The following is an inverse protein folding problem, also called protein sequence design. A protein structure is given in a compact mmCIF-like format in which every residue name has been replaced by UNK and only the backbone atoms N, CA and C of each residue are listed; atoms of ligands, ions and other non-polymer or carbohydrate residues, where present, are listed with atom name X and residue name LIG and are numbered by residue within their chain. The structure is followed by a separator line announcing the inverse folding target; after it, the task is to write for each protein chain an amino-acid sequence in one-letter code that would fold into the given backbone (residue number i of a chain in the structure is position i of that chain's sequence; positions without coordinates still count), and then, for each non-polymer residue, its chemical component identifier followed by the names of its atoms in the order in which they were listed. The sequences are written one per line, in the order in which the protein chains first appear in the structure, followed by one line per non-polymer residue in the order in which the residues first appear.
data_IF_431008074225
#
_entry.id   IF_431008074225
#
_cell.length_a   1.000
_cell.length_b   1.000
_cell.length_c   1.000
_cell.angle_alpha   90.00
_cell.angle_beta   90.00
_cell.angle_gamma   90.00
#
_symmetry.space_group_name_H-M   'P 1'
#
loop_
_entity.id
_entity.type
_entity.pdbx_description
1 polymer ?
#
# COMPACT_ATOMS: atom_id res chain seq x y z
N UNK A 1 48.03 33.35 -18.98
CA UNK A 1 47.35 31.40 -19.15
C UNK A 1 47.30 30.96 -17.56
N UNK A 2 45.45 31.02 -17.21
CA UNK A 2 45.17 30.60 -15.74
C UNK A 2 45.74 29.31 -16.03
N UNK A 3 45.98 28.72 -15.01
CA UNK A 3 46.34 27.20 -14.57
C UNK A 3 45.04 26.60 -13.69
N UNK A 4 44.54 25.28 -14.36
CA UNK A 4 43.76 24.56 -13.95
C UNK A 4 43.75 23.94 -13.02
N UNK A 5 43.26 24.47 -11.76
CA UNK A 5 43.57 23.70 -10.19
C UNK A 5 43.29 21.61 -10.60
N UNK A 6 43.57 21.42 -9.62
CA UNK A 6 44.24 19.94 -9.06
C UNK A 6 42.65 19.16 -8.38
N UNK A 7 41.43 19.67 -8.25
CA UNK A 7 40.19 19.23 -7.68
C UNK A 7 39.07 18.69 -8.30
N UNK A 8 39.58 18.70 -9.51
CA UNK A 8 38.15 17.92 -10.78
C UNK A 8 38.79 16.54 -10.36
N UNK A 9 39.57 16.33 -10.40
CA UNK A 9 40.30 14.32 -10.69
C UNK A 9 39.59 13.87 -9.56
N UNK A 10 39.49 14.56 -8.09
CA UNK A 10 39.43 13.60 -7.30
C UNK A 10 37.89 12.97 -7.20
N UNK A 11 36.99 13.47 -7.91
CA UNK A 11 35.22 13.34 -8.10
C UNK A 11 34.72 12.72 -8.69
N UNK A 12 35.67 12.28 -9.99
CA UNK A 12 35.75 11.07 -10.91
C UNK A 12 36.00 9.71 -10.88
N UNK A 13 36.83 9.56 -9.89
CA UNK A 13 37.32 8.30 -9.02
C UNK A 13 36.65 8.04 -8.18
N UNK A 14 35.74 8.58 -7.74
CA UNK A 14 34.74 8.15 -6.10
C UNK A 14 33.58 7.75 -7.20
N UNK A 15 33.24 8.36 -8.14
CA UNK A 15 31.69 7.97 -8.75
C UNK A 15 32.25 6.52 -9.71
N UNK A 16 33.32 6.08 -9.75
CA UNK A 16 33.56 4.92 -10.59
C UNK A 16 33.12 3.52 -9.60
N UNK A 17 33.56 3.79 -8.34
CA UNK A 17 33.82 2.72 -6.92
C UNK A 17 32.44 1.95 -6.38
N UNK A 18 31.63 3.22 -6.94
CA UNK A 18 30.12 2.80 -6.14
C UNK A 18 29.02 2.16 -7.43
N UNK A 19 29.00 1.46 -8.14
CA UNK A 19 28.31 0.93 -8.65
C UNK A 19 28.66 -0.59 -9.46
N UNK A 20 28.86 -1.50 -8.24
CA UNK A 20 28.90 -2.90 -8.90
C UNK A 20 27.81 -3.62 -7.60
N UNK A 21 26.28 -3.01 -8.10
CA UNK A 21 25.40 -3.95 -7.78
C UNK A 21 25.38 -5.03 -8.41
N UNK A 22 26.12 -6.29 -7.76
CA UNK A 22 25.89 -7.42 -8.39
C UNK A 22 24.58 -7.57 -8.06
N UNK A 23 23.51 -7.68 -9.63
CA UNK A 23 22.52 -8.26 -9.91
C UNK A 23 22.47 -9.63 -9.94
N UNK A 24 21.54 -10.56 -8.79
CA UNK A 24 22.12 -11.87 -8.56
C UNK A 24 21.30 -11.98 -10.16
N UNK A 25 22.28 -12.97 -10.34
CA UNK A 25 21.91 -13.85 -11.08
C UNK A 25 20.85 -14.08 -11.99
N UNK A 26 20.68 -14.40 -13.02
CA UNK A 26 18.68 -14.29 -13.28
C UNK A 26 18.95 -16.13 -13.30
N UNK A 27 17.87 -16.85 -13.41
CA UNK A 27 17.78 -18.08 -12.84
C UNK A 27 16.48 -18.76 -13.36
N UNK A 28 16.21 -19.87 -13.86
CA UNK A 28 15.03 -20.81 -14.15
C UNK A 28 13.94 -21.01 -12.85
N UNK A 29 13.12 -21.13 -12.54
CA UNK A 29 12.44 -22.29 -11.69
C UNK A 29 13.03 -22.78 -10.84
N UNK A 30 13.47 -24.28 -11.42
CA UNK A 30 14.38 -24.61 -10.83
C UNK A 30 15.84 -24.69 -10.43
N UNK A 31 16.07 -23.24 -10.11
CA UNK A 31 17.17 -22.50 -9.32
C UNK A 31 18.70 -22.36 -10.57
N UNK A 32 18.69 -22.92 -11.71
CA UNK A 32 19.59 -23.48 -13.49
C UNK A 32 19.55 -21.90 -13.31
N UNK A 33 21.08 -21.71 -13.63
CA UNK A 33 21.30 -20.20 -14.13
C UNK A 33 20.50 -20.48 -15.59
N UNK A 34 20.51 -19.06 -15.94
CA UNK A 34 19.89 -18.55 -16.97
C UNK A 34 20.85 -18.37 -18.30
N UNK A 35 21.15 -18.92 -19.36
CA UNK A 35 22.36 -18.63 -19.76
C UNK A 35 22.33 -17.10 -20.80
N UNK A 36 21.21 -17.26 -22.01
CA UNK A 36 20.58 -16.45 -22.54
C UNK A 36 19.38 -16.21 -22.70
N UNK A 37 18.78 -14.79 -22.13
CA UNK A 37 17.99 -13.78 -22.04
C UNK A 37 17.20 -13.38 -23.59
N UNK A 38 18.19 -13.35 -23.61
CA UNK A 38 17.79 -12.14 -25.12
C UNK A 38 17.55 -13.24 -26.92
N UNK A 39 17.79 -14.43 -26.81
CA UNK A 39 17.75 -15.15 -27.60
C UNK A 39 16.88 -16.54 -27.05
N UNK A 40 16.16 -17.17 -28.10
CA UNK A 40 15.21 -18.46 -27.87
C UNK A 40 16.03 -19.35 -28.55
N UNK A 41 16.26 -19.98 -27.93
CA UNK A 41 17.34 -21.95 -28.64
C UNK A 41 15.84 -22.19 -30.07
N UNK A 42 16.90 -22.40 -30.80
CA UNK A 42 16.48 -23.06 -32.09
C UNK A 42 17.23 -24.22 -32.38
N UNK A 43 16.62 -25.11 -33.07
CA UNK A 43 17.61 -26.10 -34.31
C UNK A 43 17.61 -25.47 -35.16
N UNK A 44 19.19 -25.17 -34.74
CA UNK A 44 19.99 -24.88 -36.05
C UNK A 44 19.87 -22.99 -36.01
N UNK A 45 21.01 -22.40 -36.38
CA UNK A 45 20.80 -20.63 -36.75
C UNK A 45 19.36 -20.41 -37.14
N UNK A 46 19.47 -21.12 -38.08
CA UNK A 46 17.63 -20.67 -38.92
C UNK A 46 16.77 -21.73 -39.17
N UNK A 47 16.49 -22.21 -37.27
CA UNK A 47 15.75 -23.11 -37.52
C UNK A 47 14.62 -22.85 -36.69
N UNK A 48 13.58 -23.69 -36.49
CA UNK A 48 12.45 -23.09 -35.99
C UNK A 48 12.76 -23.30 -34.18
N UNK A 49 12.21 -22.24 -33.47
CA UNK A 49 11.90 -22.43 -31.62
C UNK A 49 12.07 -23.74 -31.14
N UNK A 50 12.81 -23.93 -30.19
CA UNK A 50 12.37 -25.89 -29.43
C UNK A 50 11.68 -25.57 -28.89
N UNK A 51 10.78 -26.35 -27.97
CA UNK A 51 9.78 -26.31 -27.12
C UNK A 51 10.73 -26.70 -25.91
N UNK A 52 12.10 -27.40 -26.08
CA UNK A 52 13.19 -27.72 -25.31
C UNK A 52 13.48 -26.33 -24.48
N UNK A 53 13.27 -24.86 -24.94
CA UNK A 53 13.65 -23.40 -24.51
C UNK A 53 13.27 -23.49 -23.35
N UNK A 54 13.07 -24.15 -22.35
CA UNK A 54 12.42 -23.57 -20.68
C UNK A 54 12.34 -22.33 -20.53
N UNK A 55 13.77 -21.88 -20.46
CA UNK A 55 13.44 -20.36 -20.35
C UNK A 55 12.64 -19.40 -21.29
N UNK A 56 12.47 -19.42 -22.65
CA UNK A 56 11.69 -19.32 -23.43
C UNK A 56 9.80 -18.95 -22.66
N UNK A 57 9.58 -20.33 -22.18
CA UNK A 57 8.47 -21.29 -21.47
C UNK A 57 7.74 -20.31 -20.19
N UNK A 58 9.00 -20.21 -19.69
CA UNK A 58 9.14 -19.43 -17.83
C UNK A 58 8.40 -18.02 -18.59
N UNK A 59 10.03 -17.18 -19.22
CA UNK A 59 9.66 -16.33 -19.24
C UNK A 59 8.35 -15.43 -20.26
N UNK A 60 7.86 -16.47 -21.18
CA UNK A 60 5.93 -15.94 -21.59
C UNK A 60 5.18 -16.22 -20.45
N UNK A 61 5.20 -17.37 -19.73
CA UNK A 61 4.24 -17.71 -18.53
C UNK A 61 4.40 -16.66 -17.57
N UNK A 62 5.28 -15.89 -17.04
CA UNK A 62 5.51 -15.13 -16.36
C UNK A 62 4.51 -13.95 -16.78
N UNK A 63 4.86 -13.28 -17.77
CA UNK A 63 4.42 -11.96 -18.93
C UNK A 63 3.02 -12.61 -18.84
N UNK A 64 2.44 -13.39 -18.91
CA UNK A 64 1.29 -13.96 -19.41
C UNK A 64 0.56 -13.59 -18.45
N UNK A 65 0.88 -13.70 -17.07
CA UNK A 65 0.62 -14.11 -15.59
C UNK A 65 1.00 -12.83 -14.94
N UNK A 66 1.55 -11.72 -15.48
CA UNK A 66 2.21 -10.64 -14.75
C UNK A 66 1.13 -9.54 -14.00
N UNK A 67 -0.13 -9.11 -14.93
CA UNK A 67 -1.13 -8.99 -13.98
C UNK A 67 -2.11 -9.92 -14.03
N UNK A 68 -2.73 -9.30 -12.34
CA UNK A 68 -3.64 -9.84 -11.68
C UNK A 68 -4.85 -9.30 -11.83
N UNK A 69 -6.28 -9.58 -11.88
CA UNK A 69 -7.55 -8.63 -11.74
C UNK A 69 -7.34 -7.79 -10.54
N UNK A 70 -7.79 -6.46 -10.88
CA UNK A 70 -8.10 -5.70 -9.79
C UNK A 70 -8.96 -6.19 -8.51
N UNK A 71 -8.65 -5.39 -7.47
CA UNK A 71 -9.59 -5.27 -6.10
C UNK A 71 -10.93 -4.75 -6.30
N UNK A 72 -12.11 -4.83 -6.17
CA UNK A 72 -13.62 -4.51 -5.95
C UNK A 72 -13.24 -2.43 -6.04
N UNK A 73 -12.38 -2.61 -4.93
CA UNK A 73 -12.36 -1.22 -3.99
C UNK A 73 -10.45 -1.67 -3.79
N UNK A 74 -9.92 -0.42 -2.96
CA UNK A 74 -8.99 -0.54 -3.08
C UNK A 74 -7.41 -1.06 -4.65
N UNK A 75 -8.19 -0.82 -5.26
CA UNK A 75 -6.72 -1.69 -6.67
C UNK A 75 -5.76 -1.10 -6.41
N UNK A 76 -5.50 0.43 -6.13
CA UNK A 76 -4.01 1.34 -6.32
C UNK A 76 -4.31 1.47 -4.80
N UNK A 77 -2.49 1.09 -4.98
CA UNK A 77 -2.15 0.56 -3.61
C UNK A 77 -0.44 0.39 -3.45
N UNK A 78 0.69 0.78 -2.38
CA UNK A 78 1.08 0.13 -2.30
C UNK A 78 1.94 -0.04 -0.99
N UNK A 79 2.65 -1.39 -0.73
CA UNK A 79 3.56 -1.95 0.77
C UNK A 79 4.25 -1.41 1.37
N UNK A 80 4.45 -1.64 2.01
CA UNK A 80 5.51 -1.88 3.01
C UNK A 80 6.12 -2.88 4.10
N UNK A 81 7.56 -2.79 4.03
CA UNK A 81 7.53 -3.84 5.52
C UNK A 81 8.03 -3.07 6.16
N UNK A 82 7.78 -3.71 7.71
CA UNK A 82 8.30 -2.80 8.91
C UNK A 82 8.16 -4.01 10.15
N UNK A 83 8.63 -3.30 11.23
CA UNK A 83 8.58 -4.25 12.52
C UNK A 83 7.34 -3.26 13.28
N UNK A 84 7.01 -3.85 14.21
CA UNK A 84 5.86 -3.45 15.04
C UNK A 84 6.52 -4.26 17.09
N UNK A 85 6.51 -2.99 17.30
CA UNK A 85 6.84 -3.36 18.96
C UNK A 85 6.15 -2.67 19.88
N UNK A 86 5.49 -3.70 20.65
CA UNK A 86 4.88 -3.76 21.44
C UNK A 86 5.61 -3.44 22.91
N UNK A 87 4.96 -1.62 23.37
CA UNK A 87 5.73 -1.26 24.57
C UNK A 87 5.21 -1.74 25.69
N UNK A 88 3.86 -1.88 26.20
CA UNK A 88 3.40 -2.47 27.17
C UNK A 88 2.99 -4.08 27.00
N UNK A 89 2.79 -4.52 28.28
CA UNK A 89 2.47 -5.72 28.22
C UNK A 89 0.25 -5.59 28.62
N UNK A 90 0.27 -6.63 27.66
CA UNK A 90 -1.75 -6.40 27.28
C UNK A 90 -2.20 -7.82 27.67
N UNK A 91 -1.35 -8.86 28.46
CA UNK A 91 -1.60 -10.01 28.48
C UNK A 91 -2.81 -10.27 29.35
N UNK A 92 -3.11 -9.13 30.24
CA UNK A 92 -4.75 -8.91 30.77
C UNK A 92 -6.10 -8.76 30.08
N UNK A 93 -5.75 -8.77 28.70
CA UNK A 93 -6.91 -8.23 27.65
C UNK A 93 -6.67 -9.14 26.84
N UNK A 94 -5.76 -9.49 26.39
CA UNK A 94 -5.64 -10.66 24.92
C UNK A 94 -4.46 -11.77 25.43
N UNK A 95 -5.02 -12.89 24.39
CA UNK A 95 -3.93 -14.05 24.20
C UNK A 95 -2.76 -13.80 23.17
N UNK A 96 -3.01 -12.70 22.30
CA UNK A 96 -2.44 -12.51 21.52
C UNK A 96 -0.90 -12.25 21.84
N UNK A 97 0.24 -13.19 21.58
CA UNK A 97 1.46 -12.71 21.77
C UNK A 97 2.25 -11.64 21.36
N UNK A 98 1.37 -10.54 20.56
CA UNK A 98 2.36 -9.69 20.16
C UNK A 98 2.30 -8.72 20.76
N UNK A 99 1.63 -8.11 21.63
CA UNK A 99 0.94 -7.28 22.80
C UNK A 99 1.83 -7.84 24.12
N UNK A 100 2.56 -8.79 24.58
CA UNK A 100 3.42 -8.38 25.49
C UNK A 100 4.52 -7.78 25.30
N UNK A 101 4.70 -6.93 26.42
CA UNK A 101 5.99 -5.75 26.38
C UNK A 101 7.31 -6.50 25.62
N UNK A 102 8.01 -5.41 24.97
CA UNK A 102 9.17 -5.62 24.26
C UNK A 102 8.75 -6.68 23.21
N UNK A 103 7.99 -7.32 22.29
CA UNK A 103 7.64 -8.13 21.28
C UNK A 103 7.59 -7.84 20.20
N UNK A 104 8.73 -8.16 19.65
CA UNK A 104 8.99 -7.59 17.94
C UNK A 104 8.75 -8.45 17.23
N UNK A 105 7.33 -8.07 15.97
CA UNK A 105 6.93 -8.75 15.57
C UNK A 105 6.99 -7.86 13.85
N UNK A 106 7.49 -8.28 12.88
CA UNK A 106 7.69 -8.51 11.12
C UNK A 106 6.18 -8.29 10.88
N UNK A 107 5.79 -7.54 9.85
CA UNK A 107 4.95 -6.48 9.51
C UNK A 107 5.02 -5.80 8.16
N UNK A 108 3.99 -6.32 7.61
CA UNK A 108 3.37 -5.69 6.34
C UNK A 108 2.55 -4.80 6.23
N UNK A 109 2.54 -3.79 5.81
CA UNK A 109 1.45 -2.31 5.92
C UNK A 109 0.92 -1.85 4.53
N UNK A 110 0.09 -2.30 3.63
CA UNK A 110 -0.51 -1.45 2.57
C UNK A 110 -1.62 -0.12 2.32
N UNK A 111 -0.45 0.46 1.88
CA UNK A 111 -1.51 2.09 1.55
C UNK A 111 -2.15 1.91 0.76
N UNK A 112 -3.57 2.72 0.31
CA UNK A 112 -4.61 2.55 -0.61
C UNK A 112 -5.32 3.21 -1.23
N UNK A 113 -5.70 3.75 -2.09
CA UNK A 113 -7.04 4.48 -2.22
C UNK A 113 -7.97 3.50 -2.01
N UNK A 114 -9.25 3.85 -2.24
CA UNK A 114 -10.67 2.92 -2.47
C UNK A 114 -11.42 2.93 -4.05
N UNK A 115 -11.99 3.62 -3.97
CA UNK A 115 -12.98 3.96 -4.83
C UNK A 115 -12.50 3.73 -7.05
N UNK A 116 -11.13 4.15 -6.55
CA UNK A 116 -10.80 4.67 -8.64
C UNK A 116 -9.99 3.11 -8.71
N UNK A 117 -9.75 3.05 -10.05
CA UNK A 117 -9.44 1.71 -10.68
C UNK A 117 -7.77 1.97 -10.06
N UNK A 118 -6.89 1.04 -10.77
CA UNK A 118 -5.28 0.56 -10.38
C UNK A 118 -4.43 2.06 -11.07
N UNK A 119 -5.13 2.43 -11.96
CA UNK A 119 -4.35 3.68 -12.69
C UNK A 119 -4.79 4.55 -12.16
N UNK A 120 -5.59 5.22 -11.68
CA UNK A 120 -6.14 6.24 -11.14
C UNK A 120 -5.00 7.48 -10.39
N UNK A 121 -5.05 8.95 -10.50
CA UNK A 121 -3.66 9.31 -9.50
C UNK A 121 -4.51 9.44 -7.82
N UNK A 122 -3.53 8.97 -6.99
CA UNK A 122 -3.24 9.06 -5.25
C UNK A 122 -3.54 9.86 -4.71
N UNK A 123 -3.57 11.12 -5.25
CA UNK A 123 -3.97 12.41 -4.51
C UNK A 123 -5.48 12.62 -4.61
N UNK A 124 -6.35 11.90 -5.70
CA UNK A 124 -7.88 12.13 -5.84
C UNK A 124 -8.56 12.00 -4.30
N UNK A 125 -9.60 12.78 -4.17
CA UNK A 125 -10.26 12.82 -3.16
C UNK A 125 -11.23 11.12 -3.03
N UNK A 126 -10.22 10.46 -1.98
CA UNK A 126 -10.72 9.02 -1.45
C UNK A 126 -10.70 8.79 0.02
N UNK A 127 -11.09 7.93 0.36
CA UNK A 127 -10.78 7.33 1.54
C UNK A 127 -9.20 6.98 1.54
N UNK A 128 -8.91 6.63 2.29
CA UNK A 128 -7.08 5.49 1.79
C UNK A 128 -7.63 4.19 3.01
N UNK A 129 -7.15 3.49 2.16
CA UNK A 129 -6.70 2.04 3.21
C UNK A 129 -5.58 1.98 3.89
N UNK A 130 -5.56 1.56 5.36
CA UNK A 130 -4.57 1.04 6.08
C UNK A 130 -4.58 -0.11 6.71
N UNK A 131 -3.97 -1.14 6.05
CA UNK A 131 -4.15 -2.53 6.54
C UNK A 131 -2.69 -2.95 6.65
N UNK A 132 -2.51 -3.30 8.15
CA UNK A 132 -1.44 -4.21 8.21
C UNK A 132 -1.49 -5.54 8.95
N UNK A 133 -0.78 -6.40 8.22
CA UNK A 133 -0.49 -7.65 8.64
C UNK A 133 0.76 -8.58 9.52
N UNK A 134 -0.18 -8.54 10.47
CA UNK A 134 1.39 -9.04 11.75
C UNK A 134 1.94 -10.44 11.15
N UNK A 135 2.71 -10.82 11.73
CA UNK A 135 3.10 -12.04 10.92
C UNK A 135 3.87 -12.97 12.73
N UNK A 136 3.19 -13.39 13.23
CA UNK A 136 3.31 -13.76 14.69
C UNK A 136 3.92 -15.33 14.77
N UNK A 137 4.14 -15.59 15.93
CA UNK A 137 4.58 -17.10 15.83
C UNK A 137 3.36 -17.72 16.34
N UNK A 138 2.09 -17.14 16.55
CA UNK A 138 0.96 -18.24 16.68
C UNK A 138 -0.23 -18.15 15.01
N UNK A 139 0.38 -17.79 13.99
CA UNK A 139 0.13 -17.40 12.64
C UNK A 139 0.15 -15.51 12.13
N UNK A 140 -0.64 -15.28 11.37
CA UNK A 140 -1.26 -14.12 10.85
C UNK A 140 -2.29 -13.52 11.43
N UNK A 141 -1.90 -12.38 12.31
CA UNK A 141 -3.12 -11.27 12.75
C UNK A 141 -3.04 -10.07 11.71
N UNK A 142 -4.15 -9.77 11.40
CA UNK A 142 -4.34 -8.78 10.42
C UNK A 142 -5.46 -7.55 11.22
N UNK A 143 -4.99 -6.50 10.87
CA UNK A 143 -5.73 -5.08 11.33
C UNK A 143 -6.01 -4.47 10.09
N UNK A 144 -7.06 -4.46 9.44
CA UNK A 144 -7.69 -3.78 8.33
C UNK A 144 -8.78 -2.38 8.55
N UNK A 145 -8.07 -1.31 7.99
CA UNK A 145 -8.46 -0.59 8.27
C UNK A 145 -8.32 0.82 7.46
N UNK A 146 -8.91 2.03 7.74
CA UNK A 146 -9.06 3.59 6.74
C UNK A 146 -7.81 4.16 7.72
N UNK A 147 -7.62 5.86 6.57
CA UNK A 147 -7.66 6.82 7.23
C UNK A 147 -8.55 7.70 7.98
N UNK A 148 -9.72 7.38 7.80
CA UNK A 148 -11.27 7.55 8.84
C UNK A 148 -11.84 7.08 9.85
N UNK A 149 -12.04 7.39 11.08
CA UNK A 149 -12.28 7.22 12.27
C UNK A 149 -13.73 6.29 11.99
N UNK A 150 -14.35 7.08 10.97
CA UNK A 150 -15.96 6.10 10.85
C UNK A 150 -15.92 5.29 9.84
N UNK A 151 -17.20 4.43 9.28
CA UNK A 151 -17.34 3.83 7.82
C UNK A 151 -18.71 4.27 7.40
N UNK A 152 -18.60 4.19 6.19
CA UNK A 152 -20.33 4.54 5.05
C UNK A 152 -21.52 4.16 5.53
N UNK A 153 -21.40 2.81 5.95
CA UNK A 153 -22.02 2.16 6.00
C UNK A 153 -22.05 0.60 7.56
N UNK A 154 -23.33 0.49 7.72
CA UNK A 154 -23.94 -0.20 8.91
C UNK A 154 -23.64 -1.35 8.69
N UNK A 155 -24.82 -1.84 7.43
CA UNK A 155 -25.01 -3.27 7.08
C UNK A 155 -24.26 -3.75 5.98
N UNK A 156 -23.64 -4.79 6.20
CA UNK A 156 -23.01 -5.22 5.03
C UNK A 156 -23.47 -5.41 3.57
N UNK A 157 -24.62 -5.62 3.30
CA UNK A 157 -25.24 -5.81 2.35
C UNK A 157 -25.43 -4.32 1.30
N UNK A 158 -25.22 -3.88 1.96
CA UNK A 158 -25.82 -1.89 1.53
C UNK A 158 -24.14 -1.64 0.81
N UNK A 159 -22.78 -2.71 1.36
CA UNK A 159 -21.78 -1.94 0.34
C UNK A 159 -21.61 -2.25 -0.97
N UNK A 160 -22.15 -3.31 -1.79
CA UNK A 160 -21.93 -3.45 -3.46
C UNK A 160 -22.47 -2.51 -3.44
N UNK A 161 -23.85 -1.31 -3.18
CA UNK A 161 -24.80 -0.67 -3.61
C UNK A 161 -23.51 0.88 -3.46
N UNK A 162 -23.59 1.05 -2.29
CA UNK A 162 -22.56 1.83 -1.84
C UNK A 162 -21.49 1.96 -3.15
N UNK A 163 -20.60 1.49 -3.57
CA UNK A 163 -19.48 0.70 -4.15
C UNK A 163 -19.68 1.10 -5.70
N UNK A 164 -21.15 0.96 -6.52
CA UNK A 164 -21.51 0.99 -7.37
C UNK A 164 -22.34 2.46 -7.53
N UNK A 165 -22.32 2.88 -6.37
CA UNK A 165 -22.92 4.52 -6.89
C UNK A 165 -21.66 5.31 -6.70
N UNK A 166 -20.96 4.84 -6.55
CA UNK A 166 -19.78 5.69 -6.70
C UNK A 166 -18.80 5.56 -8.10
N UNK A 167 -18.97 4.59 -8.22
CA UNK A 167 -18.40 4.02 -9.62
C UNK A 167 -18.72 4.24 -10.69
N UNK A 168 -18.17 4.30 -11.51
CA UNK A 168 -18.18 4.28 -13.48
C UNK A 168 -19.71 3.91 -13.81
N UNK A 169 -20.38 3.68 -14.33
CA UNK A 169 -21.59 3.11 -14.76
C UNK A 169 -21.15 1.96 -15.58
N UNK A 170 -21.16 0.86 -15.74
CA UNK A 170 -20.97 -0.39 -16.67
C UNK A 170 -20.72 -0.37 -17.93
N UNK A 171 -21.81 0.90 -18.72
CA UNK A 171 -22.34 1.39 -20.13
C UNK A 171 -21.26 2.24 -20.39
N UNK A 172 -21.70 3.01 -19.54
CA UNK A 172 -20.93 4.59 -20.27
C UNK A 172 -19.67 4.48 -19.73
N UNK A 173 -19.20 4.14 -19.00
CA UNK A 173 -17.96 4.09 -18.10
C UNK A 173 -18.05 6.13 -17.51
N UNK A 174 -18.60 6.43 -17.18
CA UNK A 174 -18.59 7.92 -16.63
C UNK A 174 -19.34 8.03 -15.18
N UNK A 175 -18.94 8.57 -14.33
CA UNK A 175 -18.87 8.10 -12.94
C UNK A 175 -20.37 9.62 -12.48
N UNK A 176 -21.44 9.06 -12.15
CA UNK A 176 -22.69 9.90 -12.34
C UNK A 176 -22.41 10.23 -10.78
N UNK A 177 -22.23 12.01 -10.35
CA UNK A 177 -22.67 12.37 -9.44
C UNK A 177 -24.11 11.92 -8.72
N UNK A 178 -25.14 12.29 -9.31
CA UNK A 178 -26.67 11.67 -8.90
C UNK A 178 -26.15 10.61 -8.41
N UNK A 179 -25.91 9.31 -9.01
CA UNK A 179 -25.89 8.38 -8.14
C UNK A 179 -25.70 8.03 -6.88
N UNK A 180 -24.63 8.90 -6.63
CA UNK A 180 -23.84 9.39 -5.67
C UNK A 180 -24.51 9.98 -4.09
N UNK A 181 -25.60 10.78 -4.79
CA UNK A 181 -26.25 11.31 -3.81
C UNK A 181 -27.73 11.07 -3.36
N UNK A 182 -28.20 9.98 -4.33
CA UNK A 182 -29.12 9.37 -4.11
C UNK A 182 -29.28 8.39 -3.46
N UNK A 183 -28.14 7.62 -3.62
CA UNK A 183 -27.61 6.64 -2.44
C UNK A 183 -27.34 7.49 -0.83
N UNK A 184 -26.57 8.18 -1.02
CA UNK A 184 -26.82 9.08 0.79
C UNK A 184 -28.17 9.79 0.69
N UNK A 185 -28.81 10.08 0.16
CA UNK A 185 -30.23 10.35 0.50
C UNK A 185 -30.49 9.29 0.95
N UNK A 186 -31.28 8.22 0.19
CA UNK A 186 -31.16 6.90 0.97
C UNK A 186 -30.52 6.02 2.25
N UNK A 187 -29.70 6.45 2.60
CA UNK A 187 -28.45 6.58 3.91
C UNK A 187 -28.28 7.29 4.37
N UNK A 188 -28.90 8.13 5.42
CA UNK A 188 -28.62 9.40 5.86
C UNK A 188 -27.39 9.34 6.85
N UNK A 189 -27.24 8.12 7.73
CA UNK A 189 -25.94 7.64 8.37
C UNK A 189 -24.63 8.11 7.78
N UNK A 190 -24.92 7.69 6.62
CA UNK A 190 -23.40 8.19 5.43
C UNK A 190 -22.69 9.41 5.66
N UNK A 191 -23.53 10.44 5.71
CA UNK A 191 -23.14 11.67 5.42
C UNK A 191 -21.68 12.04 6.74
N UNK A 192 -22.01 11.24 7.75
CA UNK A 192 -20.88 11.68 8.59
C UNK A 192 -19.54 11.13 8.08
N UNK A 193 -19.29 10.00 7.86
CA UNK A 193 -18.53 10.01 6.67
C UNK A 193 -17.83 10.42 6.03
N UNK A 194 -18.88 11.05 4.93
CA UNK A 194 -18.45 11.88 3.98
C UNK A 194 -18.11 13.60 3.89
N UNK A 195 -18.54 13.72 5.88
CA UNK A 195 -17.92 14.62 5.96
C UNK A 195 -16.11 14.86 6.06
N UNK A 196 -15.68 13.63 6.97
CA UNK A 196 -14.46 13.24 6.76
C UNK A 196 -13.81 13.46 5.28
N UNK A 197 -14.30 12.56 4.53
CA UNK A 197 -13.72 12.38 2.77
C UNK A 197 -13.37 13.80 2.51
N UNK A 198 -14.65 14.48 2.54
CA UNK A 198 -14.29 16.07 2.32
C UNK A 198 -13.71 17.12 2.77
N UNK A 199 -13.17 17.02 3.80
CA UNK A 199 -12.27 17.06 5.23
C UNK A 199 -10.61 17.00 4.23
N UNK A 200 -9.26 17.28 4.70
CA UNK A 200 -8.27 17.52 4.65
C UNK A 200 -7.61 15.94 4.48
N UNK A 201 -8.71 15.03 5.04
CA UNK A 201 -8.22 13.60 5.10
C UNK A 201 -8.71 12.74 4.00
N UNK A 202 -9.94 13.14 3.60
CA UNK A 202 -10.10 12.58 2.15
C UNK A 202 -8.44 12.87 1.33
N UNK A 203 -7.49 13.88 1.37
CA UNK A 203 -6.45 14.10 0.52
C UNK A 203 -4.85 14.61 1.09
N UNK A 204 -4.61 13.21 1.61
CA UNK A 204 -3.58 13.24 2.27
C UNK A 204 -2.46 13.75 1.70
N UNK A 205 -1.40 14.29 2.05
CA UNK A 205 -0.16 14.87 1.57
C UNK A 205 0.67 13.67 1.39
N UNK A 206 0.47 13.02 1.91
CA UNK A 206 1.66 11.18 2.38
C UNK A 206 1.11 10.36 2.87
N UNK A 207 1.26 9.21 2.53
CA UNK A 207 1.18 7.57 3.63
C UNK A 207 1.58 8.18 4.33
N UNK A 208 2.82 8.61 5.05
CA UNK A 208 3.10 8.78 6.13
C UNK A 208 2.61 9.97 7.01
N UNK A 209 2.07 10.52 6.71
CA UNK A 209 1.50 11.69 7.15
C UNK A 209 -0.08 11.67 7.29
N UNK A 210 -1.12 10.28 7.37
CA UNK A 210 -2.06 10.02 7.93
C UNK A 210 -2.06 8.82 9.15
N UNK A 211 -3.16 9.16 10.04
CA UNK A 211 -3.71 8.34 10.62
C UNK A 211 -4.09 6.83 10.34
N UNK A 212 -4.32 5.27 11.26
CA UNK A 212 -5.21 4.86 10.60
C UNK A 212 -6.32 4.43 11.49
N UNK A 213 -7.66 3.57 11.32
CA UNK A 213 -8.20 3.49 11.99
C UNK A 213 -8.69 2.13 11.94
N UNK A 214 -9.16 1.21 12.64
CA UNK A 214 -9.51 -0.43 12.87
C UNK A 214 -10.90 -0.27 12.44
N UNK A 215 -11.63 0.59 12.63
CA UNK A 215 -13.48 1.42 12.90
C UNK A 215 -13.71 0.20 13.40
N UNK A 216 -13.56 -0.94 13.16
CA UNK A 216 -14.96 -2.15 14.12
C UNK A 216 -14.45 -1.72 15.65
N UNK A 217 -15.38 -2.67 16.37
CA UNK A 217 -15.37 -2.90 17.75
C UNK A 217 -14.61 -4.51 17.69
N UNK A 218 -13.68 -4.43 18.33
CA UNK A 218 -13.06 -6.25 18.10
C UNK A 218 -13.24 -6.38 19.82
N UNK A 219 -13.35 -7.98 19.79
CA UNK A 219 -13.65 -8.89 20.83
C UNK A 219 -12.16 -9.19 21.25
N UNK A 220 -11.16 -8.79 22.48
CA UNK A 220 -10.09 -9.60 22.72
C UNK A 220 -10.66 -10.21 23.79
N UNK A 221 -9.74 -11.71 24.14
CA UNK A 221 -9.74 -12.67 25.29
C UNK A 221 -8.55 -12.88 25.48
N UNK A 222 -8.56 -13.00 27.24
CA UNK A 222 -7.67 -12.77 27.84
C UNK A 222 -7.14 -14.88 28.24
N UNK A 223 -6.54 -15.15 28.75
CA UNK A 223 -6.02 -16.40 29.75
C UNK A 223 -6.89 -16.86 30.36
N UNK A 224 -7.99 -16.26 31.19
CA UNK A 224 -9.34 -16.48 32.29
C UNK A 224 -10.50 -16.57 31.40
N UNK A 225 -10.60 -16.28 29.72
CA UNK A 225 -11.57 -16.60 29.12
C UNK A 225 -12.49 -14.75 29.24
N UNK A 226 -12.06 -13.97 29.85
CA UNK A 226 -12.60 -12.86 30.12
C UNK A 226 -11.95 -11.48 28.60
N UNK A 227 -13.30 -10.82 28.09
CA UNK A 227 -13.17 -10.09 27.54
C UNK A 227 -13.57 -8.51 27.65
N UNK A 228 -12.93 -7.55 26.52
CA UNK A 228 -12.92 -6.67 26.16
C UNK A 228 -13.62 -6.43 24.82
N UNK A 229 -14.26 -5.13 24.32
CA UNK A 229 -14.36 -4.34 23.48
C UNK A 229 -13.43 -3.55 23.13
N UNK A 230 -13.04 -3.45 22.24
CA UNK A 230 -11.63 -2.74 22.04
C UNK A 230 -11.71 -1.80 20.67
N UNK A 231 -11.28 -0.92 20.61
CA UNK A 231 -10.69 0.12 19.13
C UNK A 231 -9.43 0.24 18.95
N UNK A 232 -9.19 0.27 17.88
CA UNK A 232 -7.89 0.32 17.33
C UNK A 232 -7.43 1.55 16.31
N UNK A 233 -6.58 2.81 17.23
CA UNK A 233 -6.43 3.73 16.07
C UNK A 233 -4.40 4.05 16.12
N UNK A 234 -4.09 4.10 15.17
CA UNK A 234 -2.61 3.87 14.08
C UNK A 234 -2.36 5.85 14.32
N UNK A 235 -1.78 5.73 15.35
CA UNK A 235 -1.55 7.75 14.94
C UNK A 235 -0.35 8.06 14.45
N UNK A 236 0.01 8.84 13.31
CA UNK A 236 1.44 9.19 12.55
C UNK A 236 2.09 10.01 13.80
N UNK A 237 3.62 9.56 14.07
CA UNK A 237 4.15 10.70 14.22
C UNK A 237 4.89 11.38 13.19
N UNK A 238 5.34 11.53 12.21
CA UNK A 238 4.56 12.74 11.13
C UNK A 238 3.89 13.94 11.24
N UNK A 239 2.53 13.51 11.93
CA UNK A 239 1.53 14.52 12.59
C UNK A 239 0.76 13.81 10.96
N UNK A 240 -0.94 14.26 11.11
CA UNK A 240 -1.43 14.61 9.67
C UNK A 240 -1.58 15.72 9.06
N UNK A 241 -1.70 15.30 7.90
CA UNK A 241 -1.44 16.74 7.00
C UNK A 241 -1.92 16.17 5.42
N UNK A 242 -3.00 17.40 5.02
CA UNK A 242 -3.50 16.84 3.74
C UNK A 242 -3.48 18.37 2.89
N UNK A 243 -3.55 17.82 1.54
CA UNK A 243 -3.66 19.11 0.68
C UNK A 243 -4.61 19.53 0.56
N UNK A 244 -5.36 20.81 -0.11
CA UNK A 244 -6.01 21.91 -0.14
C UNK A 244 -5.97 21.16 -1.95
N UNK A 245 -7.16 21.71 -2.65
CA UNK A 245 -7.43 21.63 -4.06
C UNK A 245 -6.63 22.30 -4.80
N UNK A 246 -6.22 23.15 -5.06
CA UNK A 246 -4.74 23.58 -5.55
C UNK A 246 -3.81 22.91 -5.60
N UNK A 247 -3.44 22.48 -4.44
CA UNK A 247 -2.06 21.28 -4.69
C UNK A 247 -2.62 20.38 -5.27
N UNK A 248 -4.06 19.96 -4.86
CA UNK A 248 -3.87 18.55 -5.26
C UNK A 248 -3.89 18.27 -7.04
N UNK A 249 -4.48 19.57 -7.45
CA UNK A 249 -4.54 19.92 -8.74
C UNK A 249 -2.43 20.34 -9.76
N UNK A 250 -2.24 20.38 -8.82
CA UNK A 250 -0.53 20.69 -8.79
C UNK A 250 0.04 19.04 -8.86
N UNK A 251 -0.02 18.63 -8.31
CA UNK A 251 0.38 17.55 -7.65
C UNK A 251 -0.05 15.91 -8.90
N UNK A 252 -1.22 16.44 -8.79
CA UNK A 252 -2.03 15.43 -10.27
C UNK A 252 -1.25 15.55 -11.49
N UNK A 253 -1.27 16.68 -11.88
CA UNK A 253 -0.37 17.29 -12.89
C UNK A 253 0.96 16.88 -13.13
N UNK A 254 1.55 16.45 -11.95
CA UNK A 254 2.99 16.45 -12.38
C UNK A 254 3.53 14.85 -11.89
N UNK A 255 2.81 14.01 -10.96
CA UNK A 255 2.97 13.12 -10.19
C UNK A 255 1.81 11.87 -9.87
N UNK A 256 0.96 11.23 -10.47
CA UNK A 256 0.37 10.20 -10.34
C UNK A 256 0.41 9.16 -9.19
N UNK A 257 1.71 9.25 -8.67
CA UNK A 257 2.52 8.25 -8.15
C UNK A 257 2.89 8.97 -6.85
N UNK A 258 2.48 10.10 -6.57
CA UNK A 258 2.92 11.02 -5.71
C UNK A 258 3.20 10.62 -4.24
N UNK A 259 1.75 9.71 -3.46
CA UNK A 259 2.19 9.08 -2.05
C UNK A 259 2.70 8.08 -2.36
N UNK A 260 3.28 7.09 -3.02
CA UNK A 260 3.67 6.06 -3.13
C UNK A 260 5.47 6.25 -3.31
N UNK A 261 5.77 7.23 -4.82
CA UNK A 261 7.02 8.09 -4.56
C UNK A 261 7.75 9.03 -3.39
N UNK A 262 6.57 9.21 -2.62
CA UNK A 262 7.02 10.36 -1.61
C UNK A 262 7.60 8.62 -0.51
N UNK A 263 6.76 7.76 -0.45
CA UNK A 263 7.19 6.66 0.95
C UNK A 263 7.98 6.41 0.53
N UNK A 264 8.31 6.05 -0.80
CA UNK A 264 9.70 4.88 -1.42
C UNK A 264 10.72 6.15 -1.20
N UNK A 265 11.41 7.14 -1.46
CA UNK A 265 12.05 8.29 -1.79
C UNK A 265 12.71 8.52 0.04
N UNK A 266 11.57 8.74 1.09
CA UNK A 266 11.79 8.59 2.86
C UNK A 266 12.13 6.99 2.86
N UNK A 267 11.82 6.18 2.83
CA UNK A 267 12.70 5.10 3.50
C UNK A 267 13.69 4.68 2.87
N UNK A 268 14.19 5.20 1.47
CA UNK A 268 15.11 5.04 0.72
C UNK A 268 16.45 6.13 1.33
N UNK A 269 15.77 6.95 1.87
CA UNK A 269 16.53 7.78 2.64
C UNK A 269 16.56 7.55 3.94
N UNK A 270 16.50 6.65 4.83
CA UNK A 270 16.49 6.37 5.58
C UNK A 270 15.38 6.97 6.71
N UNK A 271 14.60 7.76 5.96
CA UNK A 271 13.73 8.44 7.00
C UNK A 271 12.49 7.51 7.17
N UNK A 272 12.53 6.46 8.12
CA UNK A 272 11.25 5.55 8.38
C UNK A 272 10.22 6.57 8.93
N UNK A 273 9.15 6.41 8.19
CA UNK A 273 8.08 6.82 8.63
C UNK A 273 7.15 5.62 10.44
N UNK A 274 6.98 6.14 11.30
CA UNK A 274 6.43 5.45 12.60
C UNK A 274 5.21 6.32 13.09
N UNK A 275 3.97 4.96 13.65
CA UNK A 275 2.83 5.01 14.01
C UNK A 275 2.85 4.66 15.42
N UNK A 276 1.66 5.42 16.42
CA UNK A 276 1.90 4.46 18.02
C UNK A 276 0.62 3.84 17.83
N UNK A 277 0.24 2.59 17.80
CA UNK A 277 -1.19 1.60 17.73
C UNK A 277 -1.73 1.94 19.48
N UNK A 278 -2.82 2.43 19.33
CA UNK A 278 -3.62 2.81 20.73
C UNK A 278 -4.89 1.93 20.37
N UNK A 279 -5.14 1.41 21.70
CA UNK A 279 -6.30 0.50 22.17
C UNK A 279 -7.41 1.43 23.04
N UNK A 280 -8.26 1.70 22.20
CA UNK A 280 -8.97 1.88 23.07
C UNK A 280 -10.59 1.21 23.90
#
# INVERSE_FOLDING_TARGET
FPTRRSSDLLFTIIAATLSTVYAAPLTKDNGAPVGDNQNSTTAGANGATLLQDVQLIQKLQRFGRERIPERVVHARGTGVYGEFVSTKDLSDLTLASLFKAGTKTPVFVRFSTVIHPKGSPETARDPHGFAVKFYTQQGNWDLVGNNLPVFFIRDAIKFPDFVHAMKPDPVTNVQDPNRIFDFLQSQPWSINMLTYVYSNLGTPESYRTLDGFGVHAFKLYNDKGEYKYVKFNWRSQQGVKGLNLEQVREVQGRDWSHLTNDMYKNIYAGNYPKWDLYIQ
#
